data_IF_549227976343
#
_entry.id   IF_549227976343
#
_cell.length_a   1.000
_cell.length_b   1.000
_cell.length_c   1.000
_cell.angle_alpha   90.00
_cell.angle_beta   90.00
_cell.angle_gamma   90.00
#
_symmetry.space_group_name_H-M   'P 1'
#
loop_
_entity.id
_entity.type
_entity.pdbx_description
1 polymer ?
#
# COMPACT_ATOMS: atom_id res chain seq x y z
N UNK A 1 23.68 -13.18 -5.00
CA UNK A 1 21.82 -14.14 -4.92
C UNK A 1 20.93 -13.02 -4.18
N UNK A 2 19.62 -12.93 -4.76
CA UNK A 2 18.84 -12.64 -4.14
C UNK A 2 18.38 -13.17 -2.81
N UNK A 3 18.18 -12.01 -2.34
CA UNK A 3 17.56 -12.74 -0.99
C UNK A 3 16.68 -11.80 0.18
N UNK A 4 15.71 -10.76 -0.85
CA UNK A 4 14.87 -10.37 0.37
C UNK A 4 13.52 -9.34 -1.05
N UNK A 5 12.43 -9.17 -0.87
CA UNK A 5 11.70 -8.47 -1.41
C UNK A 5 11.83 -7.12 -1.11
N UNK A 6 12.59 -6.38 -1.13
CA UNK A 6 12.68 -4.63 0.00
C UNK A 6 11.76 -4.00 -0.31
N UNK A 7 11.58 -3.38 -1.20
CA UNK A 7 10.45 -2.20 -1.84
C UNK A 7 9.44 -2.75 -2.89
N UNK A 8 8.48 -2.31 -2.80
CA UNK A 8 7.48 -2.47 -3.96
C UNK A 8 7.16 -0.92 -4.46
N UNK A 9 7.22 -0.51 -5.72
CA UNK A 9 6.94 0.88 -6.21
C UNK A 9 5.24 1.17 -6.31
N UNK A 10 4.72 2.38 -5.56
CA UNK A 10 3.19 2.81 -6.18
C UNK A 10 3.37 3.62 -6.71
N UNK A 11 2.70 4.30 -7.60
CA UNK A 11 2.93 5.20 -8.41
C UNK A 11 2.00 5.70 -8.50
N UNK A 12 1.51 6.94 -7.76
CA UNK A 12 0.35 7.68 -7.56
C UNK A 12 -0.11 9.16 -8.17
N UNK A 13 -1.34 9.54 -7.93
CA UNK A 13 -1.66 10.77 -8.49
C UNK A 13 -0.96 11.93 -7.59
N UNK A 14 -1.43 11.52 -6.12
CA UNK A 14 -1.03 12.49 -5.11
C UNK A 14 -0.12 12.01 -4.27
N UNK A 15 1.13 12.44 -4.23
CA UNK A 15 1.54 11.25 -3.06
C UNK A 15 1.87 11.82 -1.41
N UNK A 16 0.65 13.04 -1.51
CA UNK A 16 0.36 13.68 -0.14
C UNK A 16 -1.10 12.96 0.19
N UNK A 17 -1.76 12.70 -0.90
CA UNK A 17 -3.14 11.72 -0.18
C UNK A 17 -2.56 10.71 0.35
N UNK A 18 -2.04 9.66 -0.80
CA UNK A 18 -1.55 8.78 -0.39
C UNK A 18 -0.95 8.08 0.67
N UNK A 19 -0.03 9.05 1.08
CA UNK A 19 0.91 9.57 2.86
C UNK A 19 -0.05 9.00 3.64
N UNK A 20 -1.39 9.97 3.68
CA UNK A 20 -2.76 10.49 4.51
C UNK A 20 -3.36 9.21 4.86
N UNK A 21 -3.81 8.44 3.90
CA UNK A 21 -4.45 7.04 3.89
C UNK A 21 -3.50 5.87 4.30
N UNK A 22 -2.37 5.58 3.85
CA UNK A 22 -1.39 4.37 4.48
C UNK A 22 -0.96 4.77 5.60
N UNK A 23 -0.93 5.99 6.23
CA UNK A 23 -0.82 6.40 7.93
C UNK A 23 -2.10 6.63 8.63
N UNK A 24 -2.93 7.06 8.36
CA UNK A 24 -4.11 7.32 8.79
C UNK A 24 -5.04 6.38 8.84
N UNK A 25 -4.88 6.11 7.84
CA UNK A 25 -6.08 4.73 7.91
C UNK A 25 -5.71 3.01 7.51
N UNK A 26 -5.00 2.81 7.05
CA UNK A 26 -4.29 1.71 7.01
C UNK A 26 -3.34 1.36 8.23
N UNK A 27 -2.96 2.48 8.89
CA UNK A 27 -1.22 2.31 10.39
C UNK A 27 -0.54 2.15 9.52
N UNK A 28 0.19 2.12 8.96
CA UNK A 28 1.36 2.01 8.27
C UNK A 28 2.43 3.61 8.85
N UNK A 29 3.08 3.29 8.93
CA UNK A 29 4.44 4.82 9.18
C UNK A 29 5.15 5.15 7.97
N UNK A 30 5.28 6.51 8.10
CA UNK A 30 6.61 7.00 7.29
C UNK A 30 8.19 6.22 7.64
N UNK A 31 8.87 5.34 7.02
CA UNK A 31 10.09 5.40 7.08
C UNK A 31 10.86 6.37 6.59
N UNK A 32 10.72 6.96 5.23
CA UNK A 32 11.24 7.65 4.78
C UNK A 32 11.19 8.70 4.11
N UNK A 33 11.72 9.55 3.67
CA UNK A 33 11.32 11.04 2.52
C UNK A 33 12.47 11.28 1.97
N UNK A 34 12.61 11.23 0.58
CA UNK A 34 13.51 12.03 -0.38
C UNK A 34 13.22 13.00 -1.52
N UNK A 35 14.10 13.64 -1.50
CA UNK A 35 13.83 14.86 -2.55
C UNK A 35 15.31 14.73 -3.69
N UNK A 36 15.23 14.65 -4.51
CA UNK A 36 15.88 14.71 -5.81
C UNK A 36 15.59 15.46 -6.87
N UNK A 37 16.14 16.74 -7.00
CA UNK A 37 15.89 17.33 -7.89
C UNK A 37 13.95 17.76 -8.15
N UNK A 38 13.45 17.65 -9.01
CA UNK A 38 11.79 17.61 -9.22
C UNK A 38 11.22 15.91 -8.64
N UNK A 39 11.92 15.04 -8.41
CA UNK A 39 11.57 14.23 -7.72
C UNK A 39 11.32 14.02 -6.22
N UNK A 40 10.37 13.27 -5.89
CA UNK A 40 10.09 13.05 -4.91
C UNK A 40 9.52 11.37 -4.01
N UNK A 41 9.97 10.87 -3.48
CA UNK A 41 9.43 9.74 -2.58
C UNK A 41 9.41 9.60 -1.27
N UNK A 42 8.45 8.73 -1.25
CA UNK A 42 8.13 8.38 0.17
C UNK A 42 7.88 6.92 0.62
N UNK A 43 9.01 6.58 1.50
CA UNK A 43 8.45 5.01 1.89
C UNK A 43 7.75 4.83 3.22
N UNK A 44 6.89 3.93 2.69
CA UNK A 44 5.83 3.72 3.98
C UNK A 44 5.84 2.10 4.36
N UNK A 45 5.81 1.56 5.74
CA UNK A 45 6.07 0.65 6.00
C UNK A 45 4.70 0.10 7.55
N UNK A 46 4.43 -1.40 7.70
CA UNK A 46 3.47 -1.50 8.35
C UNK A 46 4.21 -1.17 9.41
N UNK A 47 5.29 -1.96 9.95
CA UNK A 47 6.01 -1.36 11.50
C UNK A 47 7.38 -0.71 10.58
N UNK A 48 8.06 -0.28 12.02
CA UNK A 48 9.85 -0.24 11.77
C UNK A 48 10.39 -1.33 12.03
N UNK A 49 11.35 -1.61 11.21
CA UNK A 49 11.79 -2.49 11.03
C UNK A 49 11.54 -3.66 9.64
N UNK A 50 9.83 -2.87 9.19
CA UNK A 50 10.03 -4.39 8.08
C UNK A 50 10.68 -4.53 7.24
N UNK A 51 10.50 -5.88 6.56
CA UNK A 51 11.48 -6.30 5.03
C UNK A 51 11.27 -5.89 4.26
N UNK A 52 9.32 -5.64 3.58
CA UNK A 52 9.09 -5.10 2.77
C UNK A 52 8.56 -3.52 2.89
N UNK A 53 8.48 -2.74 2.24
CA UNK A 53 7.70 -1.26 2.49
C UNK A 53 7.35 -0.74 1.27
N UNK A 54 6.11 -0.09 1.11
CA UNK A 54 5.71 0.78 -0.34
C UNK A 54 6.58 2.24 -0.11
N UNK A 55 6.90 2.52 -1.88
CA UNK A 55 7.83 3.64 -1.95
C UNK A 55 6.52 4.52 -2.75
N UNK A 56 6.10 5.76 -2.31
CA UNK A 56 5.16 6.31 -3.27
C UNK A 56 6.08 7.06 -3.91
N UNK A 57 5.63 6.85 -5.47
CA UNK A 57 6.17 7.81 -6.28
C UNK A 57 4.80 8.86 -6.92
N UNK A 58 5.28 10.03 -7.74
CA UNK A 58 4.69 11.14 -8.41
C UNK A 58 3.96 10.11 -9.56
N UNK A 59 3.19 9.36 -9.97
CA UNK A 59 2.93 8.69 -11.59
C UNK A 59 3.26 9.70 -12.63
N UNK A 60 2.92 11.07 -12.59
CA UNK A 60 3.39 11.92 -13.79
C UNK A 60 4.68 11.66 -13.96
N UNK A 61 5.14 12.49 -13.12
CA UNK A 61 6.76 12.13 -13.13
C UNK A 61 7.40 10.89 -13.74
N UNK A 62 7.32 10.16 -13.20
CA UNK A 62 7.70 8.82 -13.29
C UNK A 62 7.09 8.35 -15.18
N UNK A 63 5.90 8.70 -15.49
CA UNK A 63 5.80 8.54 -16.83
C UNK A 63 6.69 9.63 -17.72
N UNK A 64 6.48 10.38 -17.25
CA UNK A 64 7.68 11.38 -17.86
C UNK A 64 9.13 10.91 -18.03
N UNK A 65 9.82 10.77 -17.35
CA UNK A 65 10.96 10.28 -17.05
C UNK A 65 11.19 8.52 -17.75
N UNK A 66 10.04 7.64 -17.93
CA UNK A 66 9.90 6.85 -18.30
C UNK A 66 8.84 6.14 -19.45
N UNK A 67 8.80 6.94 -20.72
CA UNK A 67 7.88 6.22 -21.11
C UNK A 67 7.77 4.84 -21.53
N UNK A 68 6.60 4.26 -21.42
CA UNK A 68 6.20 2.91 -21.75
C UNK A 68 6.26 1.99 -20.42
N UNK A 69 6.66 2.48 -19.27
CA UNK A 69 6.96 2.41 -17.96
C UNK A 69 5.38 1.31 -17.88
N UNK A 70 5.05 0.09 -17.23
CA UNK A 70 3.81 -0.09 -16.44
C UNK A 70 3.75 0.50 -15.46
N UNK A 71 2.74 1.05 -15.01
CA UNK A 71 2.52 2.21 -13.90
C UNK A 71 1.43 1.71 -13.33
N UNK A 72 0.91 0.87 -13.38
CA UNK A 72 -0.30 0.11 -12.55
C UNK A 72 0.50 -0.69 -11.06
N UNK A 73 -0.92 -0.49 -10.53
CA UNK A 73 -0.78 -1.24 -9.10
C UNK A 73 -0.60 -2.82 -9.49
N UNK A 74 0.49 -3.67 -8.61
CA UNK A 74 0.60 -5.01 -8.83
C UNK A 74 -0.49 -5.80 -7.63
N UNK A 75 -0.93 -6.91 -7.54
CA UNK A 75 -1.84 -7.75 -6.55
C UNK A 75 -1.02 -7.76 -5.28
N UNK A 76 -1.36 -6.93 -4.46
CA UNK A 76 -0.78 -7.42 -3.32
C UNK A 76 -1.55 -8.41 -2.32
N UNK A 77 -1.03 -8.94 -1.63
CA UNK A 77 -1.49 -9.53 -0.38
C UNK A 77 -0.76 -9.39 0.72
N UNK A 78 -2.06 -8.05 1.62
CA UNK A 78 -1.02 -8.12 3.14
C UNK A 78 -1.41 -8.78 4.00
N UNK A 79 -1.38 -9.24 5.41
CA UNK A 79 -1.76 -9.74 6.24
C UNK A 79 -1.86 -9.51 7.43
N UNK A 80 -3.02 -9.56 8.22
CA UNK A 80 -3.37 -8.95 9.59
C UNK A 80 -3.39 -10.07 10.63
N UNK A 81 -2.84 -9.26 11.55
CA UNK A 81 -3.09 -10.89 13.46
C UNK A 81 -4.48 -10.06 14.02
N UNK A 82 -4.95 -9.08 13.48
CA UNK A 82 -6.38 -8.71 13.80
C UNK A 82 -7.56 -8.59 12.41
N UNK A 83 -7.84 -9.41 12.01
CA UNK A 83 -8.82 -9.46 10.76
C UNK A 83 -10.36 -8.70 11.51
N UNK A 84 -10.67 -8.80 12.36
CA UNK A 84 -12.33 -8.13 12.69
C UNK A 84 -11.75 -6.68 13.11
N UNK A 85 -10.73 -6.57 13.49
CA UNK A 85 -10.48 -5.63 14.02
C UNK A 85 -10.40 -4.27 12.86
N UNK A 86 -9.42 -4.81 11.94
CA UNK A 86 -8.68 -4.26 11.32
C UNK A 86 -9.87 -3.81 9.88
N UNK A 87 -10.97 -4.89 9.65
CA UNK A 87 -11.91 -5.00 8.96
C UNK A 87 -13.43 -3.62 9.36
N UNK A 88 -12.99 -3.72 10.30
CA UNK A 88 -14.06 -2.63 11.41
C UNK A 88 -13.84 -0.89 11.18
N UNK A 89 -12.46 -1.00 11.56
CA UNK A 89 -11.64 0.34 11.69
C UNK A 89 -12.01 0.52 9.53
N UNK A 90 -11.65 0.55 9.34
CA UNK A 90 -11.23 0.45 8.03
C UNK A 90 -12.86 0.89 7.17
N UNK A 91 -14.11 -0.02 7.98
CA UNK A 91 -15.12 0.82 7.69
C UNK A 91 -15.38 1.95 8.34
N UNK A 92 -15.63 2.17 10.23
CA UNK A 92 -15.63 3.25 10.92
C UNK A 92 -14.81 4.78 9.96
N UNK A 93 -13.49 4.09 9.18
CA UNK A 93 -12.89 5.05 8.90
C UNK A 93 -13.04 5.53 7.14
N UNK A 94 -14.25 5.13 6.82
CA UNK A 94 -15.08 5.18 5.68
C UNK A 94 -13.94 4.79 4.30
N UNK A 95 -13.12 3.63 4.33
CA UNK A 95 -12.47 3.10 3.34
C UNK A 95 -13.42 2.15 2.45
N UNK A 96 -13.45 2.10 1.16
CA UNK A 96 -13.89 0.85 0.42
C UNK A 96 -13.17 -0.34 0.90
N UNK A 97 -14.23 -1.22 1.23
CA UNK A 97 -14.19 -2.87 1.58
C UNK A 97 -14.74 -3.37 1.01
N UNK A 98 -14.78 -4.39 0.33
CA UNK A 98 -15.33 -5.69 -0.17
C UNK A 98 -15.80 -6.75 0.92
N UNK A 99 -16.81 -7.51 0.49
CA UNK A 99 -17.29 -8.80 1.51
C UNK A 99 -16.18 -9.91 1.65
N UNK A 100 -15.97 -10.07 3.06
CA UNK A 100 -15.40 -11.20 3.62
C UNK A 100 -15.52 -12.71 3.01
N UNK A 101 -14.12 -13.14 2.19
CA UNK A 101 -14.52 -14.64 2.01
C UNK A 101 -13.23 -15.74 2.38
N UNK A 102 -14.56 -16.45 2.55
CA UNK A 102 -13.39 -17.78 3.58
C UNK A 102 -12.83 -18.52 2.32
N UNK A 103 -11.08 -18.50 1.99
CA UNK A 103 -10.38 -19.40 1.54
C UNK A 103 -9.44 -20.50 2.45
N UNK A 104 -9.34 -21.18 1.91
CA UNK A 104 -8.26 -22.41 2.54
C UNK A 104 -7.11 -21.73 3.63
N UNK A 105 -6.55 -20.70 2.84
CA UNK A 105 -5.47 -20.00 3.77
C UNK A 105 -6.21 -19.36 5.03
N UNK A 106 -7.63 -18.99 4.77
CA UNK A 106 -8.01 -18.04 5.68
C UNK A 106 -8.88 -17.07 4.84
N UNK A 107 -9.58 -16.06 5.84
CA UNK A 107 -10.37 -15.51 4.91
C UNK A 107 -9.63 -14.06 4.97
N UNK A 108 -10.37 -13.62 3.47
CA UNK A 108 -9.83 -12.36 2.96
C UNK A 108 -11.13 -10.94 2.26
N UNK A 109 -10.36 -10.30 3.19
CA UNK A 109 -11.49 -8.99 2.07
C UNK A 109 -10.40 -8.27 1.18
N UNK A 110 -10.94 -7.46 0.15
CA UNK A 110 -10.11 -6.30 -0.68
C UNK A 110 -10.75 -4.78 0.15
N UNK A 111 -9.49 -4.63 -0.39
CA UNK A 111 -9.89 -2.67 0.16
C UNK A 111 -9.25 -1.79 -0.79
N UNK A 112 -10.08 -0.31 -1.28
CA UNK A 112 -9.47 -0.09 -1.88
C UNK A 112 -9.19 1.22 -1.68
N UNK A 113 -7.85 1.55 -1.79
CA UNK A 113 -6.94 3.02 -1.30
C UNK A 113 -7.66 4.57 -1.91
N UNK A 114 -7.13 5.40 -1.87
CA UNK A 114 -7.40 7.15 -1.91
C UNK A 114 -7.86 7.06 -3.49
N UNK A 115 -6.75 6.36 -4.38
CA UNK A 115 -6.99 6.12 -5.73
C UNK A 115 -7.57 4.97 -6.47
N UNK A 116 -8.17 4.39 -5.65
CA UNK A 116 -9.26 3.08 -6.28
C UNK A 116 -8.45 1.66 -6.81
N UNK A 117 -6.97 2.09 -6.23
CA UNK A 117 -6.44 0.76 -5.97
C UNK A 117 -6.64 -0.27 -5.82
N UNK A 118 -7.09 -1.01 -5.97
CA UNK A 118 -7.35 -2.67 -4.72
C UNK A 118 -6.18 -3.34 -4.24
N UNK A 119 -6.19 -3.54 -2.81
CA UNK A 119 -5.08 -4.33 -2.52
C UNK A 119 -6.21 -5.53 -1.52
N UNK A 120 -5.48 -7.00 -1.20
CA UNK A 120 -6.22 -7.60 -0.71
C UNK A 120 -5.63 -7.76 1.11
N UNK A 121 -6.20 -8.29 2.31
CA UNK A 121 -5.93 -8.63 3.42
C UNK A 121 -6.58 -10.05 3.59
N UNK A 122 -5.48 -10.73 4.33
CA UNK A 122 -5.85 -12.33 4.78
C UNK A 122 -5.60 -12.12 6.46
N UNK A 123 -6.36 -13.22 6.67
CA UNK A 123 -5.93 -13.27 8.12
C UNK A 123 -4.66 -14.51 8.58
N UNK A 124 -3.90 -13.68 9.34
CA UNK A 124 -2.81 -14.10 9.27
C UNK A 124 -2.79 -15.48 11.03
N UNK A 125 -2.82 -16.61 10.31
CA UNK A 125 -2.74 -17.99 11.16
C UNK A 125 -1.68 -18.36 12.19
#
# INVERSE_FOLDING_TARGET
MINQIGQIMLYVDDQDQAVKFWTEKAGFIVVSEESQGPMRWIEVAPANGAQTSFVLHNKKMVAEMQPGMNLGTPSIMLFTDDFDGLYNSFKEKGVTVGDVVSLPGGRVFNFADDENSYFAVMEKK
#
